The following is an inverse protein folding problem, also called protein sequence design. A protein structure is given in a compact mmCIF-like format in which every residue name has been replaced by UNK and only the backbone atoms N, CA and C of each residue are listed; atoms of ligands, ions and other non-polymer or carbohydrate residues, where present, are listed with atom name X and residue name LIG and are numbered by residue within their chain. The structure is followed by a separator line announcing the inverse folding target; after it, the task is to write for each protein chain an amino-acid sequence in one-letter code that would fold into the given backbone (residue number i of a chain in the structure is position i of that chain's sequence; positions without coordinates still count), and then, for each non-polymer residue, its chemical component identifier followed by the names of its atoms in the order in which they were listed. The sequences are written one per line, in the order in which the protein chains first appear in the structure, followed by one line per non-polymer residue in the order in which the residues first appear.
data_IF_821901129201
#
_entry.id   IF_821901129201
#
_cell.length_a   1.000
_cell.length_b   1.000
_cell.length_c   1.000
_cell.angle_alpha   90.00
_cell.angle_beta   90.00
_cell.angle_gamma   90.00
#
_symmetry.space_group_name_H-M   'P 1'
#
loop_
_entity.id
_entity.type
_entity.pdbx_description
1 polymer ?
#
# COMPACT_ATOMS: atom_id res chain seq x y z
N UNK A 1 7.23 -5.67 15.64
CA UNK A 1 6.85 -4.83 14.74
C UNK A 1 5.75 -5.01 13.60
N UNK A 2 5.41 -3.92 13.48
CA UNK A 2 4.33 -4.18 12.31
C UNK A 2 5.33 -3.26 10.93
N UNK A 3 5.04 -4.00 10.11
CA UNK A 3 5.85 -3.55 9.23
C UNK A 3 4.79 -3.20 7.76
N UNK A 4 4.60 -2.55 6.65
CA UNK A 4 3.74 -2.12 5.60
C UNK A 4 4.38 -2.81 4.12
N UNK A 5 3.75 -3.18 3.07
CA UNK A 5 4.38 -3.79 1.74
C UNK A 5 4.64 -2.66 0.90
N UNK A 6 3.04 -2.66 0.31
CA UNK A 6 3.68 -1.84 -0.88
C UNK A 6 4.02 -0.45 -0.57
N UNK A 7 4.92 -0.07 -1.35
CA UNK A 7 6.01 0.93 -1.35
C UNK A 7 6.73 1.33 0.11
N UNK A 8 6.68 0.39 0.71
CA UNK A 8 7.52 0.22 1.96
C UNK A 8 8.32 -0.97 1.82
N UNK A 9 8.54 -1.72 1.70
CA UNK A 9 8.94 -3.21 1.20
C UNK A 9 9.52 -3.03 -0.32
N UNK A 10 8.71 -2.86 -0.78
CA UNK A 10 8.90 -3.38 -2.55
C UNK A 10 7.96 -2.01 -3.41
N UNK A 11 8.09 -1.93 -4.50
CA UNK A 11 7.65 -0.94 -5.41
C UNK A 11 6.25 -1.39 -5.92
N UNK A 12 5.25 -0.51 -5.84
CA UNK A 12 4.02 -0.77 -6.06
C UNK A 12 3.16 0.27 -6.81
N UNK A 13 3.07 1.17 -6.35
CA UNK A 13 1.92 2.50 -7.03
C UNK A 13 2.54 2.93 -8.08
N UNK A 14 3.64 2.56 -8.97
CA UNK A 14 4.62 2.82 -10.04
C UNK A 14 3.90 2.47 -11.00
N UNK A 15 2.91 1.11 -10.80
CA UNK A 15 2.24 0.17 -11.73
C UNK A 15 1.21 0.32 -12.31
N UNK A 16 0.76 0.76 -10.67
CA UNK A 16 -0.90 1.69 -10.86
C UNK A 16 -0.93 2.91 -11.78
N UNK A 17 -0.32 4.19 -11.32
CA UNK A 17 0.44 5.25 -12.01
C UNK A 17 0.49 4.93 -13.41
N UNK A 18 1.66 4.06 -13.97
CA UNK A 18 1.65 3.62 -15.13
C UNK A 18 0.08 3.33 -15.94
N UNK A 19 -0.28 2.32 -15.59
CA UNK A 19 -1.99 2.16 -16.32
C UNK A 19 -3.40 3.43 -16.28
N UNK A 20 -2.68 4.01 -14.90
CA UNK A 20 -3.76 5.14 -14.84
C UNK A 20 -3.42 6.57 -16.27
N UNK A 21 -1.61 6.60 -16.12
CA UNK A 21 -0.99 6.75 -17.22
C UNK A 21 -1.73 6.85 -18.69
N UNK A 22 -1.59 5.20 -18.64
CA UNK A 22 -2.08 4.65 -20.42
C UNK A 22 -3.51 5.09 -20.62
N UNK A 23 -4.56 4.74 -19.50
CA UNK A 23 -5.84 4.95 -19.79
C UNK A 23 -6.15 6.03 -19.78
N UNK A 24 -5.54 7.32 -19.43
CA UNK A 24 -5.97 8.86 -19.61
C UNK A 24 -5.65 9.20 -21.07
N UNK A 25 -4.42 8.59 -21.66
CA UNK A 25 -4.01 8.71 -22.74
C UNK A 25 -4.93 8.38 -23.89
N UNK A 26 -5.51 6.93 -23.66
CA UNK A 26 -6.84 6.01 -24.20
C UNK A 26 -7.82 7.07 -24.70
N UNK A 27 -8.32 7.41 -23.55
CA UNK A 27 -9.22 8.43 -23.25
C UNK A 27 -9.49 9.61 -24.08
N UNK A 28 -8.24 10.02 -24.00
CA UNK A 28 -8.03 11.69 -24.59
C UNK A 28 -8.03 11.79 -26.08
N UNK A 29 -7.21 10.46 -26.62
CA UNK A 29 -7.41 10.10 -27.94
C UNK A 29 -9.18 9.90 -28.56
N UNK A 30 -9.83 9.68 -27.34
CA UNK A 30 -11.66 9.71 -27.49
C UNK A 30 -12.28 10.87 -27.22
N UNK A 31 -11.22 11.60 -27.14
CA UNK A 31 -11.48 13.56 -26.82
C UNK A 31 -13.04 13.70 -25.30
N UNK A 32 -12.19 12.64 -24.39
CA UNK A 32 -12.21 12.91 -23.37
C UNK A 32 -11.13 13.52 -22.92
N UNK A 33 -11.21 15.22 -21.81
CA UNK A 33 -10.46 15.56 -21.04
C UNK A 33 -9.42 14.94 -19.90
N UNK A 34 -8.04 14.87 -19.82
CA UNK A 34 -7.58 14.24 -18.59
C UNK A 34 -7.96 14.68 -17.58
N UNK A 35 -8.49 16.05 -17.33
CA UNK A 35 -9.55 16.16 -16.01
C UNK A 35 -10.67 15.23 -16.12
N UNK A 36 -12.03 15.28 -16.60
CA UNK A 36 -12.96 14.73 -16.82
C UNK A 36 -12.50 12.95 -16.43
N UNK A 37 -11.27 12.47 -16.93
CA UNK A 37 -10.88 11.03 -16.39
C UNK A 37 -10.14 11.29 -15.92
N UNK A 38 -9.09 11.67 -14.53
CA UNK A 38 -9.05 12.09 -13.33
C UNK A 38 -10.00 12.06 -12.66
N UNK A 39 -10.94 12.99 -12.47
CA UNK A 39 -12.31 13.15 -11.64
C UNK A 39 -13.11 11.99 -11.58
N UNK A 40 -13.25 11.28 -12.57
CA UNK A 40 -14.05 10.05 -12.61
C UNK A 40 -13.17 8.81 -12.40
N UNK A 41 -12.29 8.79 -12.39
CA UNK A 41 -11.60 7.67 -11.63
C UNK A 41 -11.35 7.70 -10.20
N UNK A 42 -11.05 9.12 -10.15
CA UNK A 42 -11.11 9.42 -8.40
C UNK A 42 -12.54 9.30 -7.52
N UNK A 43 -13.80 9.56 -8.29
CA UNK A 43 -14.80 9.49 -7.63
C UNK A 43 -15.42 8.04 -7.90
N UNK A 44 -15.10 6.81 -8.70
CA UNK A 44 -15.26 5.72 -9.32
C UNK A 44 -14.43 4.68 -7.80
N UNK A 45 -13.15 4.82 -8.01
CA UNK A 45 -12.55 4.68 -6.86
C UNK A 45 -12.62 4.72 -5.00
N UNK A 46 -13.04 5.88 -4.63
CA UNK A 46 -13.46 6.31 -3.36
C UNK A 46 -14.90 5.51 -3.04
N UNK A 47 -15.37 5.45 -4.07
CA UNK A 47 -16.72 4.73 -4.22
C UNK A 47 -16.55 3.01 -3.92
N UNK A 48 -15.60 2.41 -4.57
CA UNK A 48 -15.36 1.24 -4.92
C UNK A 48 -14.66 0.06 -3.91
N UNK A 49 -13.41 1.29 -3.37
CA UNK A 49 -12.72 0.75 -2.17
C UNK A 49 -13.86 0.47 -1.48
N UNK A 50 -14.89 0.72 -0.37
CA UNK A 50 -15.57 0.87 0.43
C UNK A 50 -16.37 -0.44 -0.01
N UNK A 51 -16.26 -1.26 -0.67
CA UNK A 51 -16.97 -2.26 -1.14
C UNK A 51 -16.44 -3.11 -1.97
N UNK A 52 -15.06 -3.64 -2.49
CA UNK A 52 -14.33 -4.34 -2.90
C UNK A 52 -12.69 -4.29 -2.64
N UNK A 53 -12.61 -3.62 -1.83
CA UNK A 53 -11.44 -3.23 -1.11
C UNK A 53 -10.03 -2.89 -1.97
N UNK A 54 -8.98 -3.38 -1.95
CA UNK A 54 -8.02 -3.04 -2.58
C UNK A 54 -7.36 -4.54 -3.27
N UNK A 55 -6.38 -3.85 -3.90
CA UNK A 55 -5.92 -4.95 -5.21
C UNK A 55 -6.43 -4.90 -6.53
N UNK A 56 -5.38 -5.10 -7.86
CA UNK A 56 -5.62 -5.18 -9.39
C UNK A 56 -6.83 -5.25 -9.35
N UNK A 57 -7.84 -6.54 -9.11
CA UNK A 57 -9.26 -6.53 -10.01
C UNK A 57 -10.16 -5.32 -9.12
N UNK A 58 -9.83 -4.93 -8.22
CA UNK A 58 -10.67 -3.89 -7.94
C UNK A 58 -10.30 -2.48 -8.07
N UNK A 59 -9.09 -2.58 -8.51
CA UNK A 59 -8.95 -1.32 -9.56
C UNK A 59 -9.26 -0.98 -10.75
N UNK A 60 -8.81 -1.99 -11.53
CA UNK A 60 -9.63 -2.59 -12.91
C UNK A 60 -11.01 -2.35 -12.87
N UNK A 61 -11.85 -3.33 -12.62
CA UNK A 61 -13.27 -3.08 -11.84
C UNK A 61 -13.39 -1.40 -12.16
N UNK A 62 -12.83 -0.42 -11.40
CA UNK A 62 -12.75 1.08 -11.50
C UNK A 62 -12.90 1.50 -12.54
N UNK A 63 -11.68 0.94 -13.42
CA UNK A 63 -11.61 1.18 -14.70
C UNK A 63 -12.55 0.93 -16.05
N UNK A 64 -12.87 -0.15 -15.65
CA UNK A 64 -14.21 -0.55 -16.29
C UNK A 64 -15.68 0.62 -16.28
N UNK A 65 -15.76 0.10 -14.88
CA UNK A 65 -16.76 1.50 -14.85
C UNK A 65 -16.71 3.02 -15.27
N UNK A 66 -15.51 3.28 -15.21
CA UNK A 66 -15.03 4.57 -15.59
C UNK A 66 -15.22 4.58 -17.43
N UNK A 67 -14.82 3.95 -18.13
CA UNK A 67 -14.68 3.40 -19.45
C UNK A 67 -16.49 3.37 -19.83
N UNK A 68 -17.15 2.46 -19.01
CA UNK A 68 -18.63 2.62 -19.35
C UNK A 68 -19.62 4.13 -19.01
N UNK A 69 -18.89 4.70 -18.19
CA UNK A 69 -19.78 5.91 -17.60
C UNK A 69 -18.96 6.88 -19.01
N UNK A 70 -18.08 7.11 -19.37
CA UNK A 70 -17.54 7.54 -20.84
C UNK A 70 -17.72 7.36 -21.88
N UNK A 71 -18.48 6.19 -22.46
CA UNK A 71 -18.76 5.75 -23.22
C UNK A 71 -18.21 5.10 -24.22
N UNK A 72 -16.83 5.24 -23.55
CA UNK A 72 -15.80 3.92 -24.05
C UNK A 72 -15.69 2.84 -23.89
N UNK A 73 -15.97 1.92 -23.95
CA UNK A 73 -16.41 0.53 -23.42
C UNK A 73 -15.86 -0.11 -24.49
N UNK A 74 -15.28 0.01 -25.31
CA UNK A 74 -14.00 -0.39 -26.31
C UNK A 74 -12.77 -0.95 -25.64
N UNK A 75 -12.53 -0.25 -24.92
CA UNK A 75 -11.66 -0.30 -23.84
C UNK A 75 -11.22 -1.40 -22.84
N UNK A 76 -12.52 -1.97 -22.68
CA UNK A 76 -12.38 -3.18 -21.73
C UNK A 76 -11.19 -4.02 -22.07
N UNK A 77 -11.19 -4.78 -23.27
CA UNK A 77 -10.07 -5.74 -23.34
C UNK A 77 -8.50 -5.64 -23.17
N UNK A 78 -8.42 -3.72 -23.13
CA UNK A 78 -7.25 -3.26 -22.64
C UNK A 78 -7.09 -3.68 -20.71
N UNK A 79 -8.38 -2.93 -20.82
CA UNK A 79 -8.27 -2.87 -19.09
C UNK A 79 -8.04 -4.49 -18.65
N UNK A 80 -8.48 -5.82 -19.50
CA UNK A 80 -8.35 -7.23 -18.86
C UNK A 80 -6.97 -7.63 -18.68
N UNK A 81 -6.06 -7.09 -19.73
CA UNK A 81 -4.99 -6.83 -19.68
C UNK A 81 -3.86 -6.26 -18.68
N UNK A 82 -4.24 -5.18 -17.92
CA UNK A 82 -3.95 -4.36 -17.15
C UNK A 82 -4.25 -5.28 -15.54
N UNK A 83 -5.17 -5.94 -15.26
CA UNK A 83 -5.10 -6.52 -14.61
C UNK A 83 -4.16 -7.72 -14.22
N UNK A 84 -3.98 -8.79 -15.54
CA UNK A 84 -2.58 -9.53 -14.93
C UNK A 84 -1.43 -8.52 -14.55
N UNK A 85 -1.36 -7.66 -15.52
CA UNK A 85 -0.10 -6.86 -15.23
C UNK A 85 0.33 -6.13 -14.28
N UNK A 86 -0.43 -5.93 -13.50
CA UNK A 86 -0.28 -5.26 -12.23
C UNK A 86 -0.17 -6.45 -11.36
N UNK A 87 -1.27 -7.80 -11.45
CA UNK A 87 -1.11 -8.97 -10.44
C UNK A 87 0.22 -9.65 -10.81
N UNK A 88 0.70 -9.74 -11.54
CA UNK A 88 2.26 -9.97 -11.95
C UNK A 88 3.61 -9.34 -11.89
N UNK A 89 3.53 -7.89 -11.83
CA UNK A 89 4.34 -7.09 -11.76
C UNK A 89 6.11 -7.63 -11.07
N UNK A 90 6.95 -7.36 -11.60
CA UNK A 90 8.18 -7.51 -10.87
C UNK A 90 8.04 -7.02 -9.53
N UNK A 91 8.94 -7.67 -8.51
CA UNK A 91 8.95 -7.30 -7.11
C UNK A 91 10.25 -6.75 -7.30
N UNK A 92 10.40 -5.14 -7.50
CA UNK A 92 11.57 -4.58 -7.11
C UNK A 92 11.73 -3.90 -5.88
N UNK A 93 12.62 -4.42 -5.06
CA UNK A 93 12.88 -4.12 -3.18
C UNK A 93 13.31 -2.61 -3.01
N UNK A 94 12.35 -1.97 -2.36
CA UNK A 94 12.78 -0.50 -1.56
C UNK A 94 14.19 -0.49 -1.02
N UNK A 95 15.05 0.39 -1.64
CA UNK A 95 16.28 0.50 -1.25
C UNK A 95 16.92 0.68 0.38
N UNK A 96 17.60 -0.15 0.38
CA UNK A 96 18.07 -0.40 1.85
C UNK A 96 17.19 -1.89 2.59
N UNK A 97 16.28 -2.30 2.37
CA UNK A 97 15.36 -3.53 2.56
C UNK A 97 16.25 -4.82 2.66
N UNK A 98 16.62 -5.26 2.10
CA UNK A 98 17.64 -6.22 1.43
C UNK A 98 18.44 -6.17 3.04
N UNK A 99 19.40 -5.05 3.26
CA UNK A 99 20.59 -4.89 4.12
C UNK A 99 20.06 -4.87 5.25
N UNK A 100 18.54 -4.03 5.91
CA UNK A 100 17.81 -3.60 7.26
C UNK A 100 16.55 -4.66 7.51
N UNK A 101 16.08 -5.06 6.69
CA UNK A 101 15.01 -6.12 7.21
C UNK A 101 15.71 -7.73 8.17
N UNK A 102 17.07 -8.09 7.63
CA UNK A 102 17.48 -9.14 8.27
C UNK A 102 18.06 -8.38 9.78
N UNK A 103 19.09 -7.61 9.70
CA UNK A 103 19.32 -7.34 10.83
C UNK A 103 18.10 -6.99 12.14
N UNK A 104 17.04 -6.19 11.42
CA UNK A 104 15.64 -6.13 12.43
C UNK A 104 14.96 -7.20 12.86
N UNK A 105 14.69 -8.36 11.76
CA UNK A 105 14.39 -9.69 12.26
C UNK A 105 15.25 -10.61 13.44
N UNK A 106 16.55 -9.84 13.22
CA UNK A 106 17.41 -11.05 14.05
C UNK A 106 16.92 -10.08 15.77
N UNK A 107 16.64 -9.31 16.81
CA UNK A 107 16.40 -8.72 17.08
C UNK A 107 14.88 -8.23 17.55
N UNK A 108 13.76 -8.31 16.60
CA UNK A 108 12.15 -7.87 16.83
C UNK A 108 12.07 -9.07 15.85
N UNK A 109 10.47 -9.09 16.62
CA UNK A 109 9.33 -10.05 16.10
C UNK A 109 8.91 -9.36 15.08
N UNK A 110 8.96 -9.25 13.75
CA UNK A 110 7.85 -8.90 12.77
C UNK A 110 7.19 -9.38 12.36
N UNK A 111 5.93 -8.68 11.72
CA UNK A 111 4.70 -8.76 11.21
C UNK A 111 4.42 -8.11 10.15
N UNK A 112 4.69 -8.61 8.99
CA UNK A 112 4.24 -7.93 7.76
C UNK A 112 2.81 -7.41 8.01
N UNK A 113 2.14 -6.27 7.59
CA UNK A 113 0.70 -5.72 7.61
C UNK A 113 0.32 -5.12 6.31
N UNK A 114 -0.43 -5.47 5.67
CA UNK A 114 -1.02 -5.32 4.55
C UNK A 114 -2.41 -4.81 3.99
N UNK A 115 -2.79 -3.90 3.24
CA UNK A 115 -4.44 -4.44 2.87
C UNK A 115 -4.38 -4.88 1.50
N UNK A 116 -5.20 -5.28 0.94
CA UNK A 116 -5.55 -6.25 -0.61
C UNK A 116 -5.99 -7.43 -0.46
N UNK A 117 -5.74 -8.25 -1.39
CA UNK A 117 -6.18 -9.62 -1.16
C UNK A 117 -5.28 -10.18 -1.16
N UNK A 118 -5.31 -11.46 -0.65
CA UNK A 118 -4.70 -12.56 -0.05
C UNK A 118 -3.85 -13.11 -0.91
N UNK A 119 -4.14 -13.65 -1.73
CA UNK A 119 -3.35 -13.90 -3.16
C UNK A 119 -2.83 -13.38 -3.87
N UNK A 120 -3.00 -11.93 -4.02
CA UNK A 120 -1.81 -11.07 -4.46
C UNK A 120 -1.13 -10.70 -3.70
N UNK A 121 -1.47 -10.29 -2.18
CA UNK A 121 -0.27 -9.91 -1.32
C UNK A 121 0.72 -11.20 -0.99
N UNK A 122 0.29 -12.50 -0.46
CA UNK A 122 1.14 -13.40 -0.48
C UNK A 122 1.69 -13.95 -1.87
N UNK A 123 1.84 -13.65 -2.84
CA UNK A 123 2.34 -14.20 -3.79
C UNK A 123 3.12 -13.06 -4.37
N UNK A 124 3.24 -11.48 -3.30
CA UNK A 124 4.00 -10.45 -3.74
C UNK A 124 5.25 -10.97 -2.30
N UNK A 125 4.86 -11.09 -1.34
CA UNK A 125 5.67 -11.48 -0.32
C UNK A 125 6.39 -13.03 -1.04
N UNK A 126 5.80 -13.58 -1.57
CA UNK A 126 6.43 -14.87 -1.53
C UNK A 126 7.97 -14.45 -2.83
N UNK A 127 7.39 -14.02 -4.07
CA UNK A 127 8.16 -13.53 -4.97
C UNK A 127 9.12 -12.53 -4.62
N UNK A 128 9.18 -11.80 -3.43
CA UNK A 128 9.99 -10.95 -2.57
C UNK A 128 11.76 -11.55 -2.55
N UNK A 129 11.19 -13.28 -2.09
CA UNK A 129 12.26 -13.92 -0.71
C UNK A 129 11.84 -13.32 0.61
N UNK A 130 11.10 -12.55 0.91
CA UNK A 130 11.24 -11.52 2.17
C UNK A 130 10.54 -12.61 3.22
N UNK A 131 9.66 -13.68 2.74
CA UNK A 131 8.77 -14.10 3.48
C UNK A 131 9.40 -14.84 5.10
N UNK A 132 10.81 -15.88 5.03
CA UNK A 132 11.38 -16.22 5.56
C UNK A 132 11.35 -14.95 7.67
N UNK A 133 11.69 -13.59 7.02
CA UNK A 133 12.20 -13.15 7.81
C UNK A 133 11.04 -12.38 8.57
N UNK A 134 9.56 -12.74 8.47
CA UNK A 134 8.81 -12.33 8.82
C UNK A 134 8.03 -13.51 9.94
N UNK A 135 7.80 -13.17 11.06
CA UNK A 135 7.23 -14.34 12.00
C UNK A 135 5.39 -14.25 11.49
N UNK A 136 4.56 -13.39 10.84
CA UNK A 136 3.56 -13.34 10.73
C UNK A 136 3.20 -12.28 9.35
N UNK A 137 2.05 -12.72 8.78
CA UNK A 137 1.65 -11.96 8.12
C UNK A 137 0.16 -11.66 8.19
N UNK A 138 -0.32 -10.70 8.36
CA UNK A 138 -1.58 -9.98 8.40
C UNK A 138 -2.06 -9.02 6.75
N UNK A 139 -3.10 -9.86 6.48
CA UNK A 139 -3.80 -9.00 5.63
C UNK A 139 -5.07 -8.51 5.71
N UNK A 140 -5.14 -7.22 5.64
CA UNK A 140 -6.96 -6.16 6.35
C UNK A 140 -7.75 -6.25 5.15
N UNK A 141 -8.53 -5.84 5.41
CA UNK A 141 -9.58 -4.87 4.40
C UNK A 141 -8.84 -3.03 4.96
N UNK A 142 -8.91 -2.45 6.13
CA UNK A 142 -8.32 -1.59 6.65
C UNK A 142 -7.59 -1.49 7.82
N UNK A 143 -6.49 -0.47 7.62
CA UNK A 143 -5.71 -0.04 8.96
C UNK A 143 -5.99 0.95 9.52
N UNK A 144 -7.32 0.95 9.90
CA UNK A 144 -8.25 1.25 11.09
C UNK A 144 -7.34 1.36 12.80
N UNK A 145 -7.79 2.06 13.82
CA UNK A 145 -7.48 2.01 15.03
C UNK A 145 -7.87 1.09 15.65
N UNK A 146 -9.06 0.26 14.84
CA UNK A 146 -9.73 -0.76 15.92
C UNK A 146 -8.92 -2.46 15.10
N UNK A 147 -8.24 -1.93 13.94
CA UNK A 147 -7.55 -3.18 13.37
C UNK A 147 -6.35 -3.20 14.14
N UNK A 148 -5.70 -1.98 14.47
CA UNK A 148 -4.36 -2.21 14.81
C UNK A 148 -4.47 -2.61 16.43
N UNK A 149 -5.65 -2.15 16.97
CA UNK A 149 -6.15 -2.75 18.32
C UNK A 149 -6.47 -4.46 18.28
N UNK A 150 -7.33 -5.20 17.52
CA UNK A 150 -7.06 -6.10 17.24
C UNK A 150 -5.84 -6.88 16.75
N UNK A 151 -4.94 -6.38 16.22
CA UNK A 151 -4.01 -7.07 16.07
C UNK A 151 -2.84 -6.68 17.37
N UNK A 152 -2.78 -6.11 18.04
CA UNK A 152 -2.17 -6.23 19.50
C UNK A 152 -2.74 -7.35 20.58
N UNK A 153 -3.71 -7.40 20.53
CA UNK A 153 -4.33 -8.43 21.12
C UNK A 153 -4.13 -9.88 20.66
N UNK A 154 -4.30 -9.99 19.23
CA UNK A 154 -3.93 -11.11 18.41
C UNK A 154 -2.84 -11.96 18.76
N UNK A 155 -1.93 -11.22 18.28
CA UNK A 155 -0.39 -11.14 19.41
C UNK A 155 -0.01 -10.99 19.95
N UNK A 156 -0.69 -10.95 21.78
CA UNK A 156 0.00 -10.71 22.83
C UNK A 156 0.88 -9.56 22.54
N UNK A 157 0.81 -8.10 21.74
CA UNK A 157 2.19 -7.22 21.35
C UNK A 157 1.48 -5.88 22.60
N UNK A 158 2.28 -5.31 23.03
CA UNK A 158 2.04 -4.30 23.83
C UNK A 158 2.12 -2.91 22.69
N UNK A 159 1.45 -1.82 23.09
CA UNK A 159 0.99 -1.00 21.85
C UNK A 159 2.23 -0.06 22.19
N UNK A 160 2.74 0.24 23.21
CA UNK A 160 4.03 1.13 23.77
C UNK A 160 5.68 0.37 23.21
N UNK A 161 5.16 -0.65 23.31
CA UNK A 161 6.69 -1.54 22.88
C UNK A 161 6.39 -1.77 21.19
N UNK A 162 5.21 -1.87 20.58
CA UNK A 162 5.14 -2.01 19.24
C UNK A 162 4.96 -0.77 18.29
N UNK A 163 5.91 -1.07 16.83
CA UNK A 163 6.06 0.52 16.09
C UNK A 163 5.33 -0.44 14.92
N UNK A 164 4.57 0.52 14.06
CA UNK A 164 4.35 0.49 12.59
C UNK A 164 5.56 1.00 11.70
N UNK A 165 5.86 0.91 10.73
CA UNK A 165 6.52 0.96 9.71
C UNK A 165 5.74 1.05 8.39
N UNK A 166 5.75 2.37 7.51
CA UNK A 166 5.13 2.73 6.21
C UNK A 166 5.12 3.92 6.20
N UNK A 167 4.65 3.70 4.61
CA UNK A 167 4.65 4.91 4.11
C UNK A 167 3.27 5.78 3.86
N UNK A 168 2.05 5.38 4.40
CA UNK A 168 1.22 5.54 4.30
C UNK A 168 0.46 6.43 5.44
N UNK A 169 0.19 8.15 5.26
CA UNK A 169 0.41 8.73 6.86
C UNK A 169 -1.31 8.28 7.21
N UNK A 170 -2.20 8.26 6.20
CA UNK A 170 -3.77 7.90 6.41
C UNK A 170 -4.04 6.39 6.82
N UNK A 171 -3.36 5.18 6.87
CA UNK A 171 -3.12 3.75 6.59
C UNK A 171 -2.51 3.22 7.92
N UNK A 172 -0.71 3.71 7.68
CA UNK A 172 -0.17 3.39 8.45
C UNK A 172 0.40 4.44 9.72
N UNK A 173 0.41 5.51 9.62
CA UNK A 173 0.93 6.37 11.05
C UNK A 173 -0.35 6.95 11.25
N UNK A 174 -1.06 7.61 11.09
CA UNK A 174 -2.35 8.36 12.18
C UNK A 174 -2.76 7.26 13.20
N UNK A 175 -3.50 5.79 12.12
CA UNK A 175 -4.47 5.36 13.16
C UNK A 175 -3.59 4.33 14.02
N UNK A 176 -2.09 3.80 13.62
CA UNK A 176 -1.54 3.19 14.34
C UNK A 176 -1.04 3.83 15.92
N UNK A 177 -0.85 5.55 15.29
CA UNK A 177 -0.06 6.18 16.39
C UNK A 177 -1.54 6.13 17.52
N UNK A 178 -3.46 6.79 16.74
CA UNK A 178 -4.23 6.51 17.54
C UNK A 178 -4.29 5.39 18.48
N UNK A 179 -4.07 4.56 18.12
CA UNK A 179 -3.80 3.05 18.89
C UNK A 179 -2.95 2.71 19.81
N UNK A 180 -1.65 3.98 19.94
CA UNK A 180 -1.18 3.72 21.19
C UNK A 180 0.42 3.13 20.70
N UNK A 181 0.83 2.77 19.32
CA UNK A 181 1.42 2.23 18.78
C UNK A 181 2.99 3.61 18.80
N UNK A 182 4.18 3.23 18.79
CA UNK A 182 5.46 4.22 17.86
C UNK A 182 5.20 4.21 16.24
N UNK A 183 5.51 5.12 15.99
CA UNK A 183 5.25 5.40 14.01
C UNK A 183 6.40 5.22 13.42
N UNK A 184 6.60 4.83 12.87
CA UNK A 184 8.18 5.09 11.48
C UNK A 184 7.34 5.53 10.52
N UNK A 185 7.36 7.18 9.85
CA UNK A 185 7.09 7.73 8.58
C UNK A 185 8.49 7.67 7.35
N UNK A 186 8.43 6.64 6.60
CA UNK A 186 9.25 6.81 4.89
C UNK A 186 8.69 7.10 4.31
N UNK A 187 8.75 8.24 3.30
CA UNK A 187 7.73 8.74 2.60
C UNK A 187 8.21 8.49 1.31
N UNK A 188 6.93 7.87 0.42
CA UNK A 188 7.09 7.60 -1.15
C UNK A 188 6.54 8.55 -2.06
N UNK A 189 8.11 8.44 -2.98
CA UNK A 189 7.71 9.99 -3.95
C UNK A 189 6.57 9.80 -4.61
N UNK A 190 5.39 8.45 -4.71
CA UNK A 190 4.53 9.13 -5.95
C UNK A 190 2.81 8.25 -4.33
N UNK A 191 3.15 9.31 -3.76
CA UNK A 191 1.93 8.17 -2.77
C UNK A 191 0.57 8.28 -3.11
N UNK A 192 0.17 7.65 -2.83
CA UNK A 192 -1.55 7.36 -3.84
C UNK A 192 -2.24 8.32 -3.17
N UNK A 193 -2.89 8.82 -3.84
CA UNK A 193 -3.93 10.19 -3.79
C UNK A 193 -4.81 9.82 -2.00
N UNK A 194 -5.08 8.82 -2.29
CA UNK A 194 -6.23 8.20 -0.79
C UNK A 194 -4.76 7.96 0.41
N UNK A 195 -3.98 7.94 0.48
CA UNK A 195 -3.36 7.60 1.25
C UNK A 195 -2.55 9.05 2.11
N UNK A 196 -2.80 9.86 1.55
CA UNK A 196 -2.63 11.45 2.24
C UNK A 196 -3.31 12.26 3.05
N UNK A 197 -2.80 12.02 3.70
CA UNK A 197 -3.32 12.98 5.26
C UNK A 197 -1.94 13.77 6.39
N UNK A 198 -2.51 14.51 6.36
CA UNK A 198 -1.34 14.98 7.62
C UNK A 198 -1.07 14.41 8.52
N UNK A 199 0.08 14.13 8.83
CA UNK A 199 1.02 13.73 10.24
C UNK A 199 1.18 14.57 11.41
N UNK A 200 0.48 14.79 12.49
CA UNK A 200 0.73 15.31 13.39
C UNK A 200 1.73 14.24 14.58
N UNK A 201 3.00 14.89 13.96
CA UNK A 201 4.12 13.80 15.13
C UNK A 201 3.72 14.27 17.00
N UNK A 202 4.07 12.92 16.86
CA UNK A 202 4.38 12.85 19.02
C UNK A 202 5.47 12.45 18.95
N UNK A 203 6.49 12.32 20.60
CA UNK A 203 7.79 12.05 20.78
C UNK A 203 7.84 10.32 20.59
N UNK A 204 6.58 9.58 20.09
CA UNK A 204 6.94 8.29 19.73
C UNK A 204 6.74 8.33 18.02
N UNK A 205 7.06 9.53 17.12
CA UNK A 205 6.67 9.86 15.62
C UNK A 205 8.27 9.76 14.97
N UNK A 206 8.85 9.16 14.84
CA UNK A 206 9.79 8.80 13.62
C UNK A 206 9.50 9.35 12.31
N UNK A 207 10.36 10.14 11.22
CA UNK A 207 10.26 10.49 10.15
C UNK A 207 11.64 10.64 9.44
N UNK A 208 11.75 9.33 8.54
CA UNK A 208 12.81 8.84 7.99
C UNK A 208 12.98 9.08 6.23
N UNK A 209 14.00 8.97 6.34
CA UNK A 209 14.35 9.23 4.70
C UNK A 209 13.90 7.95 3.77
N UNK A 210 14.81 6.96 4.45
CA UNK A 210 14.93 5.28 3.80
C UNK A 210 14.18 4.22 4.88
N UNK A 211 14.40 2.85 4.39
CA UNK A 211 14.35 2.06 5.30
C UNK A 211 15.46 1.50 5.72
N UNK A 212 16.68 1.86 4.84
CA UNK A 212 17.91 1.86 5.78
C UNK A 212 17.97 2.53 6.85
N UNK A 213 17.84 3.35 7.50
CA UNK A 213 17.79 4.79 8.05
C UNK A 213 17.36 3.92 9.73
N UNK A 214 16.47 2.65 9.28
CA UNK A 214 16.04 1.90 10.66
C UNK A 214 16.75 1.11 11.01
N UNK A 215 18.07 1.44 11.21
CA UNK A 215 19.06 0.46 11.36
C UNK A 215 20.13 1.28 12.84
N UNK A 216 19.81 2.41 12.50
CA UNK A 216 20.20 3.87 13.40
C UNK A 216 19.29 3.66 14.61
N UNK A 217 17.84 3.54 15.12
CA UNK A 217 17.16 3.16 15.96
C UNK A 217 16.93 2.25 16.40
N UNK A 218 17.00 1.18 15.61
CA UNK A 218 17.02 -0.70 15.92
C UNK A 218 17.34 -1.38 15.98
N UNK A 219 18.79 -1.09 15.65
CA UNK A 219 19.45 -1.82 15.13
C UNK A 219 20.41 -2.00 16.40
#
# INVERSE_FOLDING_TARGET
MLIDADDTLWENNIYYDRVIKEFVAKLAARNVSAELAHETLWQTEQRNIKITGYGSSAFCASLYEVARTLGVAELEPWIAGQEHFIFHHPIELMPGVCETLPMLHSRNHLIMLTKGRADEQLGKLNRSGLAPLFHGTEIVFEKSVETYRSLLEKHTLSAERTWMIGNSPRSDINPAKAAGLGTVFIPYHTTWQHEIEEIVPNDKTLMLESFADLARHFG
#
